data_IF_613818304503
#
_entry.id   IF_613818304503
#
_cell.length_a   1.000
_cell.length_b   1.000
_cell.length_c   1.000
_cell.angle_alpha   90.00
_cell.angle_beta   90.00
_cell.angle_gamma   90.00
#
_symmetry.space_group_name_H-M   'P 1'
#
loop_
_entity.id
_entity.type
_entity.pdbx_description
1 polymer ?
#
# COMPACT_ATOMS: atom_id res chain seq x y z
N UNK A 1 58.74 12.16 0.88
CA UNK A 1 58.21 11.13 -0.43
C UNK A 1 57.62 10.24 -0.58
N UNK A 2 56.62 9.86 0.15
CA UNK A 2 55.96 8.27 -0.59
C UNK A 2 54.58 8.54 0.54
N UNK A 3 54.07 9.14 -0.31
CA UNK A 3 52.87 9.13 -0.31
C UNK A 3 51.59 7.79 -0.78
N UNK A 4 51.77 7.27 -0.11
CA UNK A 4 50.84 5.98 -0.24
C UNK A 4 49.16 5.95 -0.06
N UNK A 5 48.62 6.53 -1.24
CA UNK A 5 47.12 6.93 -0.63
C UNK A 5 46.69 5.83 -1.31
N UNK A 6 46.08 4.78 -0.20
CA UNK A 6 45.59 3.29 -0.50
C UNK A 6 44.33 4.03 -0.46
N UNK A 7 43.86 4.22 -1.83
CA UNK A 7 42.44 4.69 -2.59
C UNK A 7 42.24 2.79 -2.67
N UNK A 8 41.14 2.44 -1.23
CA UNK A 8 40.42 1.47 -1.93
C UNK A 8 39.84 0.66 -2.40
N UNK A 9 40.89 -0.07 -3.27
CA UNK A 9 39.88 -0.57 -4.53
C UNK A 9 38.58 -1.06 -4.09
N UNK A 10 37.72 -0.39 -4.93
CA UNK A 10 36.14 -1.09 -5.35
C UNK A 10 36.42 -2.73 -5.58
N UNK A 11 35.41 -3.08 -4.50
CA UNK A 11 34.95 -4.56 -4.76
C UNK A 11 35.08 -5.09 -5.97
N UNK A 12 35.47 -5.93 -6.53
CA UNK A 12 35.05 -6.58 -7.80
C UNK A 12 34.09 -6.89 -8.10
N UNK A 13 33.36 -6.82 -7.18
CA UNK A 13 31.95 -7.18 -7.11
C UNK A 13 31.00 -5.69 -7.27
N UNK A 14 31.83 -4.68 -6.73
CA UNK A 14 31.21 -3.69 -7.31
C UNK A 14 30.58 -3.13 -8.22
N UNK A 15 29.13 -3.13 -8.54
CA UNK A 15 28.50 -2.14 -10.06
C UNK A 15 29.51 -0.84 -10.66
N UNK A 16 29.98 -0.79 -11.57
CA UNK A 16 30.82 0.43 -11.94
C UNK A 16 29.96 1.90 -12.06
N UNK A 17 28.84 1.85 -12.12
CA UNK A 17 28.31 3.18 -11.41
C UNK A 17 28.18 3.10 -9.78
N UNK A 18 28.91 2.38 -8.89
CA UNK A 18 29.31 2.60 -7.60
C UNK A 18 30.66 3.45 -7.13
N UNK A 19 30.51 4.80 -7.15
CA UNK A 19 32.17 5.72 -6.45
C UNK A 19 31.98 5.01 -4.85
N UNK A 20 33.44 4.78 -5.04
CA UNK A 20 33.78 4.83 -3.58
C UNK A 20 34.13 6.19 -3.05
N UNK A 21 33.15 6.62 -2.08
CA UNK A 21 32.93 7.88 -1.32
C UNK A 21 34.38 8.48 -1.14
N UNK A 22 34.83 9.83 -1.22
CA UNK A 22 36.05 10.51 -1.13
C UNK A 22 36.18 10.66 0.17
N UNK A 23 35.00 11.55 1.26
CA UNK A 23 35.39 11.02 2.26
C UNK A 23 34.40 9.52 3.06
N UNK A 24 34.74 8.47 4.03
CA UNK A 24 34.41 7.73 4.20
C UNK A 24 33.61 8.51 5.99
N UNK A 25 34.09 9.62 5.97
CA UNK A 25 33.56 10.09 7.51
C UNK A 25 32.51 11.22 7.19
N UNK A 26 32.00 11.39 5.65
CA UNK A 26 31.07 12.03 5.53
C UNK A 26 29.54 11.22 5.62
N UNK A 27 28.61 12.41 6.31
CA UNK A 27 27.32 11.75 6.33
C UNK A 27 26.22 12.69 4.94
N UNK A 28 26.17 11.58 4.15
CA UNK A 28 25.16 12.13 3.17
C UNK A 28 23.71 12.38 3.49
N UNK A 29 23.25 14.04 3.58
CA UNK A 29 21.98 13.88 4.27
C UNK A 29 20.68 13.24 3.76
N UNK A 30 20.63 13.26 2.82
CA UNK A 30 19.44 12.42 2.15
C UNK A 30 19.18 10.72 2.47
N UNK A 31 20.57 10.12 3.21
CA UNK A 31 20.54 8.43 3.88
C UNK A 31 20.53 8.64 4.90
N UNK A 32 20.64 9.50 5.92
CA UNK A 32 20.45 9.62 7.20
C UNK A 32 18.79 10.08 7.72
N UNK A 33 18.96 10.06 9.29
CA UNK A 33 18.13 10.89 9.64
C UNK A 33 18.36 12.38 9.80
N UNK A 34 17.39 13.70 9.62
CA UNK A 34 17.95 14.68 9.23
C UNK A 34 18.78 15.36 10.94
N UNK A 35 18.85 14.46 12.17
CA UNK A 35 19.23 14.43 13.35
C UNK A 35 20.30 13.98 13.54
N UNK A 36 21.10 13.16 12.43
CA UNK A 36 21.93 12.68 12.78
C UNK A 36 23.28 13.22 12.48
N UNK A 37 24.23 13.23 13.14
CA UNK A 37 25.15 14.27 13.28
C UNK A 37 26.48 13.84 13.50
N UNK A 38 27.86 14.00 13.78
CA UNK A 38 28.88 13.74 14.22
C UNK A 38 29.06 14.91 15.15
N UNK A 39 29.43 14.54 16.73
CA UNK A 39 29.86 15.42 17.94
C UNK A 39 31.21 15.78 17.74
N UNK A 40 31.82 16.53 18.75
CA UNK A 40 33.12 17.08 18.78
C UNK A 40 34.26 16.52 18.60
N UNK A 41 34.01 14.90 19.22
CA UNK A 41 35.16 14.26 19.20
C UNK A 41 34.64 13.39 17.42
N UNK A 42 34.41 13.42 16.93
CA UNK A 42 33.77 13.05 15.70
C UNK A 42 33.10 11.75 15.41
N UNK A 43 32.39 11.03 16.99
CA UNK A 43 31.63 10.41 16.69
C UNK A 43 29.57 10.29 16.48
N UNK A 44 29.49 9.33 15.52
CA UNK A 44 28.02 9.50 15.29
C UNK A 44 27.22 10.36 16.09
N UNK A 45 26.13 10.84 16.15
CA UNK A 45 25.21 11.05 16.86
C UNK A 45 23.82 11.18 16.54
N UNK A 46 22.72 10.24 17.15
CA UNK A 46 21.44 10.82 16.76
C UNK A 46 20.40 11.08 17.40
N UNK A 47 19.72 12.49 16.87
CA UNK A 47 18.81 13.03 17.91
C UNK A 47 20.37 14.03 19.22
N UNK A 48 21.33 14.16 19.04
CA UNK A 48 22.10 14.77 19.82
C UNK A 48 22.83 13.58 21.02
N UNK A 49 22.05 11.90 20.48
CA UNK A 49 23.24 10.95 21.22
C UNK A 49 23.96 10.34 20.95
N UNK A 50 25.03 10.44 21.22
CA UNK A 50 26.24 9.52 20.49
C UNK A 50 26.00 7.91 20.92
N UNK A 51 26.22 7.65 19.81
CA UNK A 51 26.05 6.20 19.24
C UNK A 51 26.53 5.08 20.22
N UNK A 52 28.09 5.95 21.14
CA UNK A 52 28.81 4.51 22.26
C UNK A 52 27.46 4.45 23.26
N UNK A 53 27.35 5.84 23.23
CA UNK A 53 26.07 5.68 24.77
C UNK A 53 25.13 5.30 24.73
N UNK A 54 24.69 5.13 23.25
CA UNK A 54 23.09 3.81 22.91
C UNK A 54 24.13 2.95 22.84
N UNK A 55 24.85 2.09 22.62
CA UNK A 55 25.27 1.25 22.62
C UNK A 55 25.50 0.18 24.31
N UNK A 56 26.25 1.15 25.06
CA UNK A 56 26.69 0.91 26.12
C UNK A 56 25.14 0.87 26.91
N UNK A 57 24.10 1.19 27.04
CA UNK A 57 22.39 1.56 27.68
C UNK A 57 22.08 0.19 27.07
N UNK A 58 21.79 -0.11 25.27
CA UNK A 58 20.92 -0.78 24.81
C UNK A 58 21.37 -1.84 24.02
N UNK A 59 22.92 -2.03 24.13
CA UNK A 59 24.09 -3.11 23.35
C UNK A 59 23.78 -2.94 22.51
N UNK A 60 24.19 -3.84 21.30
CA UNK A 60 23.93 -4.24 19.93
C UNK A 60 23.80 -5.30 19.53
N UNK A 61 23.25 -5.95 18.61
CA UNK A 61 22.27 -5.16 17.32
C UNK A 61 21.49 -4.39 18.41
N UNK A 62 20.98 -2.88 17.61
CA UNK A 62 20.11 -2.00 18.05
C UNK A 62 19.59 -1.39 17.17
N UNK A 63 18.39 -1.21 17.12
CA UNK A 63 17.85 -0.02 15.91
C UNK A 63 17.24 1.09 16.60
N UNK A 64 18.32 2.40 16.08
CA UNK A 64 17.87 3.74 16.98
C UNK A 64 16.89 4.32 15.54
N UNK A 65 15.89 4.79 16.15
CA UNK A 65 14.59 5.45 15.43
C UNK A 65 14.85 6.80 16.00
N UNK A 66 15.03 7.78 14.92
CA UNK A 66 14.83 8.82 15.19
C UNK A 66 13.10 9.34 15.42
N UNK A 67 12.27 9.99 16.28
CA UNK A 67 10.86 10.27 16.34
C UNK A 67 10.87 11.50 15.73
N UNK A 68 11.48 12.69 15.92
CA UNK A 68 11.47 14.08 15.32
C UNK A 68 11.61 13.63 13.89
N UNK A 69 12.35 13.10 12.93
CA UNK A 69 12.62 12.33 11.36
C UNK A 69 11.37 11.72 11.19
N UNK A 70 10.84 10.88 12.22
CA UNK A 70 9.35 10.13 11.39
C UNK A 70 8.43 11.41 11.22
N UNK A 71 8.36 11.99 12.40
CA UNK A 71 7.19 13.17 12.71
C UNK A 71 7.31 14.16 11.63
N UNK A 72 9.30 14.74 11.63
CA UNK A 72 9.24 15.52 10.43
C UNK A 72 8.24 14.43 8.67
N UNK A 73 8.54 13.79 8.47
CA UNK A 73 8.24 13.60 7.27
C UNK A 73 6.61 12.78 6.78
N UNK A 74 6.15 12.47 8.13
CA UNK A 74 4.89 12.04 8.33
C UNK A 74 4.08 13.24 7.95
N UNK A 75 4.76 15.01 8.76
CA UNK A 75 3.83 16.03 8.20
C UNK A 75 4.43 16.68 6.83
N UNK A 76 5.36 16.51 6.32
CA UNK A 76 6.04 16.57 5.05
C UNK A 76 5.42 16.24 4.22
N UNK A 77 4.91 15.00 4.51
CA UNK A 77 3.89 14.55 3.53
C UNK A 77 2.29 14.33 3.46
N UNK A 78 1.69 14.84 4.75
CA UNK A 78 0.68 15.39 4.95
C UNK A 78 0.36 16.45 4.11
N UNK A 79 1.46 17.40 4.86
CA UNK A 79 1.24 19.26 4.06
C UNK A 79 0.96 19.15 2.53
N UNK A 80 2.01 18.13 1.91
CA UNK A 80 2.55 18.47 0.64
C UNK A 80 1.28 17.78 -0.38
N UNK A 81 0.61 16.51 0.22
CA UNK A 81 -0.45 16.59 -0.09
C UNK A 81 -2.06 16.97 0.08
N UNK A 82 -2.00 17.94 1.34
CA UNK A 82 -3.22 18.29 1.68
C UNK A 82 -3.32 19.65 0.61
N UNK A 83 -2.07 20.17 0.33
CA UNK A 83 -1.96 21.42 -0.42
C UNK A 83 -2.48 21.10 -1.78
N UNK A 84 -1.49 20.17 -2.62
CA UNK A 84 -1.87 19.42 -3.82
C UNK A 84 -3.34 19.67 -4.36
N UNK A 85 -4.04 18.92 -3.28
CA UNK A 85 -5.39 18.74 -3.52
C UNK A 85 -6.68 19.75 -2.65
N UNK A 86 -5.72 20.48 -2.34
CA UNK A 86 -6.77 22.08 -1.49
C UNK A 86 -7.91 22.45 -2.45
N UNK A 87 -7.40 22.68 -3.40
CA UNK A 87 -8.59 23.07 -4.64
C UNK A 87 -9.40 22.39 -5.07
N UNK A 88 -8.88 20.82 -4.75
CA UNK A 88 -9.75 19.77 -6.15
C UNK A 88 -11.16 19.13 -4.66
N UNK A 89 -10.40 18.88 -3.86
CA UNK A 89 -10.81 18.19 -2.70
C UNK A 89 -10.79 19.05 -1.17
N UNK A 90 -10.26 19.83 -1.14
CA UNK A 90 -10.19 20.65 0.21
C UNK A 90 -8.81 19.96 1.24
N UNK A 91 -7.83 18.58 0.88
CA UNK A 91 -6.94 17.55 1.16
C UNK A 91 -7.39 16.15 0.81
N UNK A 92 -6.69 15.69 1.47
CA UNK A 92 -6.53 13.91 1.09
C UNK A 92 -6.25 13.53 2.41
N UNK A 93 -6.39 12.01 2.49
CA UNK A 93 -6.17 11.29 3.14
C UNK A 93 -4.75 10.40 3.12
N UNK A 94 -3.70 10.41 4.58
CA UNK A 94 -2.53 9.95 4.10
C UNK A 94 -2.73 8.81 5.33
N UNK A 95 -2.19 7.63 4.11
CA UNK A 95 -2.29 6.30 5.31
C UNK A 95 -0.79 6.26 5.27
N UNK A 96 -0.06 5.88 6.65
CA UNK A 96 1.02 5.09 6.83
C UNK A 96 0.70 3.66 6.38
N UNK A 97 1.86 2.82 6.10
CA UNK A 97 1.61 1.73 5.84
C UNK A 97 2.30 0.67 6.99
N UNK A 98 1.52 0.43 7.75
CA UNK A 98 2.09 -0.67 8.89
C UNK A 98 3.16 -1.98 8.75
N UNK A 99 3.06 -2.26 7.47
CA UNK A 99 4.05 -3.32 6.88
C UNK A 99 5.56 -2.79 6.80
N UNK A 100 5.82 -2.03 6.83
CA UNK A 100 6.95 -0.44 6.79
C UNK A 100 7.99 -1.30 8.29
N UNK A 101 6.95 -0.59 9.41
CA UNK A 101 7.46 -0.87 10.73
C UNK A 101 6.36 -0.86 11.80
N UNK A 102 5.80 -1.44 12.73
CA UNK A 102 4.76 -1.23 13.45
C UNK A 102 4.42 -1.67 14.48
N UNK A 103 4.48 -1.23 15.28
CA UNK A 103 4.42 -0.81 17.22
C UNK A 103 3.54 0.13 17.59
N UNK A 104 2.95 0.31 18.61
CA UNK A 104 2.12 1.24 19.55
C UNK A 104 2.63 2.10 19.43
N UNK A 105 3.58 2.94 19.70
CA UNK A 105 4.52 4.29 19.89
C UNK A 105 4.22 4.65 18.25
N UNK A 106 4.78 3.57 17.53
CA UNK A 106 4.95 4.54 16.09
C UNK A 106 2.88 4.56 15.70
N UNK A 107 2.25 3.78 15.77
CA UNK A 107 0.94 3.74 15.52
C UNK A 107 0.49 5.01 16.27
N UNK A 108 0.92 5.37 17.43
CA UNK A 108 0.57 6.80 18.26
C UNK A 108 1.17 7.52 17.47
N UNK A 109 2.27 8.14 17.09
CA UNK A 109 2.95 8.92 16.16
C UNK A 109 2.46 9.54 15.05
N UNK A 110 1.92 8.46 14.27
CA UNK A 110 0.91 8.35 12.81
C UNK A 110 -0.12 9.31 13.40
N UNK A 111 -0.77 8.86 14.02
CA UNK A 111 -2.26 9.44 14.64
C UNK A 111 -1.91 10.60 14.75
N UNK A 112 -0.90 11.20 15.92
CA UNK A 112 -0.36 12.62 16.14
C UNK A 112 -0.33 13.27 14.99
N UNK A 113 0.25 13.12 13.97
CA UNK A 113 0.81 13.53 12.74
C UNK A 113 -0.27 14.01 12.20
N UNK A 114 -1.77 13.52 12.57
CA UNK A 114 -2.97 13.68 11.49
C UNK A 114 -2.94 12.70 9.96
N UNK A 115 -1.80 11.27 10.19
CA UNK A 115 -1.93 10.31 9.55
C UNK A 115 -3.04 9.20 9.35
N UNK A 116 -3.76 8.60 8.78
CA UNK A 116 -3.96 7.07 9.21
C UNK A 116 -3.04 5.96 8.85
N UNK A 117 -3.67 5.07 8.89
CA UNK A 117 -3.29 4.12 9.41
C UNK A 117 -3.60 2.59 8.71
N UNK A 118 -2.74 2.25 7.70
CA UNK A 118 -2.68 0.38 7.00
C UNK A 118 -2.39 -0.34 7.75
N UNK A 119 -3.36 -1.37 7.55
CA UNK A 119 -2.82 -2.49 8.12
C UNK A 119 -3.05 -4.21 7.20
N UNK A 120 -2.45 -5.03 7.46
CA UNK A 120 -2.20 -6.00 6.09
C UNK A 120 -2.43 -7.40 7.31
N UNK A 121 -3.11 -7.44 8.23
CA UNK A 121 -3.15 -8.60 8.46
C UNK A 121 -3.90 -8.17 10.05
N UNK A 122 -4.76 -9.68 10.99
CA UNK A 122 -5.02 -8.87 12.33
C UNK A 122 -4.37 -8.88 13.28
N UNK A 123 -2.35 -9.22 13.32
CA UNK A 123 -1.36 -8.58 14.00
C UNK A 123 -1.58 -7.66 13.40
N UNK A 124 -1.34 -7.05 12.58
CA UNK A 124 -1.26 -5.31 12.74
C UNK A 124 -2.60 -4.30 13.20
N UNK A 125 -3.54 -5.16 13.07
CA UNK A 125 -5.19 -4.75 13.50
C UNK A 125 -5.17 -4.87 15.38
N UNK A 126 -4.96 -5.89 15.66
CA UNK A 126 -4.49 -5.94 16.90
C UNK A 126 -3.63 -4.68 17.63
N UNK A 127 -2.38 -4.70 16.94
CA UNK A 127 -1.49 -3.74 17.66
C UNK A 127 -2.22 -1.99 16.98
N UNK A 128 -2.78 -1.99 16.06
CA UNK A 128 -3.53 -0.71 15.77
C UNK A 128 -4.47 -0.57 16.89
N UNK A 129 -5.22 -1.04 17.36
CA UNK A 129 -6.54 -1.20 18.57
C UNK A 129 -5.78 -0.74 20.09
N UNK A 130 -4.48 -1.92 19.92
CA UNK A 130 -4.25 -1.65 21.34
C UNK A 130 -3.16 -0.02 21.50
N UNK A 131 -2.69 0.44 20.49
CA UNK A 131 -2.44 1.67 20.17
C UNK A 131 -3.34 2.94 20.51
N UNK A 132 -5.05 2.61 20.36
CA UNK A 132 -6.24 3.43 20.41
C UNK A 132 -6.25 4.23 19.08
N UNK A 133 -5.75 3.82 18.07
CA UNK A 133 -5.93 4.32 16.44
C UNK A 133 -7.45 3.95 16.85
N UNK A 134 -8.17 5.10 16.38
CA UNK A 134 -9.84 4.86 15.85
C UNK A 134 -10.16 3.74 14.79
N UNK A 135 -11.27 2.94 14.42
CA UNK A 135 -11.21 2.25 13.17
C UNK A 135 -11.32 3.02 12.34
N UNK A 136 -12.00 3.79 12.44
CA UNK A 136 -12.45 5.03 10.80
C UNK A 136 -11.00 5.60 10.49
N UNK A 137 -9.95 5.34 10.52
CA UNK A 137 -8.75 6.05 10.39
C UNK A 137 -8.07 4.70 10.18
N UNK A 138 -8.34 3.70 9.71
CA UNK A 138 -7.72 2.21 9.80
C UNK A 138 -8.25 2.26 8.56
N UNK A 139 -7.12 1.33 7.54
CA UNK A 139 -7.60 0.69 6.19
C UNK A 139 -6.82 -0.96 6.76
N UNK A 140 -7.69 -1.81 6.15
CA UNK A 140 -7.43 -3.17 6.27
C UNK A 140 -7.40 -3.67 4.74
N UNK A 141 -5.93 -3.83 4.44
CA UNK A 141 -5.13 -4.79 3.32
C UNK A 141 -5.36 -6.06 3.59
N UNK A 142 -5.26 -6.58 2.29
CA UNK A 142 -4.69 -8.25 2.56
C UNK A 142 -4.66 -9.19 1.52
N UNK A 143 -3.89 -10.29 0.75
CA UNK A 143 -4.87 -11.15 -0.29
C UNK A 143 -5.49 -11.82 0.26
N UNK A 144 -5.84 -12.26 1.18
CA UNK A 144 -6.08 -13.58 1.39
C UNK A 144 -6.91 -13.52 3.38
N UNK A 145 -7.44 -12.37 3.14
CA UNK A 145 -8.24 -12.14 4.55
C UNK A 145 -8.59 -13.23 5.25
N UNK A 146 -8.89 -13.41 6.18
CA UNK A 146 -9.28 -14.52 7.05
C UNK A 146 -10.88 -14.20 7.48
N UNK A 147 -12.33 -15.21 7.99
CA UNK A 147 -13.38 -14.43 8.45
C UNK A 147 -12.94 -13.79 9.35
N UNK A 148 -12.09 -14.00 10.25
CA UNK A 148 -11.99 -13.83 12.09
C UNK A 148 -11.42 -12.27 11.89
N UNK A 149 -10.02 -12.12 10.94
CA UNK A 149 -9.69 -10.83 10.35
C UNK A 149 -10.90 -9.81 9.90
N UNK A 150 -11.66 -10.24 9.18
CA UNK A 150 -13.16 -9.57 8.24
C UNK A 150 -13.78 -9.38 9.43
N UNK A 151 -14.57 -10.08 10.67
CA UNK A 151 -15.21 -10.04 11.29
C UNK A 151 -14.44 -8.60 12.59
N UNK A 152 -13.17 -8.96 12.78
CA UNK A 152 -12.48 -7.93 13.50
C UNK A 152 -12.55 -6.88 13.01
N UNK A 153 -12.30 -6.30 11.68
CA UNK A 153 -12.26 -5.49 11.28
C UNK A 153 -13.97 -4.55 11.39
N UNK A 154 -14.74 -5.24 10.94
CA UNK A 154 -15.99 -4.87 10.97
C UNK A 154 -16.47 -4.32 12.68
N UNK A 155 -15.84 -5.47 13.74
CA UNK A 155 -15.75 -5.16 15.19
C UNK A 155 -15.52 -3.24 15.29
N UNK A 156 -14.07 -3.39 14.85
CA UNK A 156 -13.59 -2.55 15.42
C UNK A 156 -14.42 -0.80 14.31
N UNK A 157 -14.96 -1.17 13.72
CA UNK A 157 -15.63 -0.13 12.59
C UNK A 157 -14.33 0.67 11.78
N UNK A 158 -13.52 -0.65 11.50
CA UNK A 158 -12.06 0.02 10.08
C UNK A 158 -13.16 0.95 9.12
N UNK A 159 -12.27 1.40 8.71
CA UNK A 159 -12.90 2.60 7.93
C UNK A 159 -12.78 2.44 6.71
N UNK A 160 -11.86 1.87 5.97
CA UNK A 160 -11.14 0.75 4.61
C UNK A 160 -11.65 -0.54 4.46
N UNK A 161 -12.31 -1.96 4.28
CA UNK A 161 -11.46 -3.11 3.80
C UNK A 161 -11.58 -2.45 2.30
N UNK A 162 -9.82 -2.92 1.87
CA UNK A 162 -9.21 -3.03 0.62
C UNK A 162 -9.67 -4.50 0.18
N UNK A 163 -10.45 -4.98 -0.35
CA UNK A 163 -11.22 -5.94 -1.22
C UNK A 163 -9.87 -6.46 -2.23
N UNK A 164 -9.50 -7.50 -2.03
CA UNK A 164 -8.46 -8.32 -2.75
C UNK A 164 -9.03 -9.76 -4.13
N UNK A 165 -9.96 -9.99 -3.76
CA UNK A 165 -10.94 -10.61 -4.89
C UNK A 165 -12.19 -10.87 -4.31
N UNK A 166 -13.05 -11.31 -5.75
CA UNK A 166 -14.40 -11.70 -5.29
C UNK A 166 -14.97 -12.51 -4.12
N UNK A 167 -14.51 -13.67 -4.23
CA UNK A 167 -14.66 -14.78 -3.04
C UNK A 167 -14.42 -13.60 -1.51
N UNK A 168 -13.53 -12.95 -1.36
CA UNK A 168 -13.00 -11.99 -0.17
C UNK A 168 -14.38 -11.41 -0.17
N UNK A 169 -15.01 -10.62 -1.01
CA UNK A 169 -16.03 -9.26 -1.01
C UNK A 169 -17.45 -10.02 -0.98
N UNK A 170 -17.80 -11.58 -1.18
CA UNK A 170 -18.91 -12.14 -0.82
C UNK A 170 -18.71 -12.52 0.49
N UNK A 171 -17.49 -13.13 1.28
CA UNK A 171 -17.08 -13.26 2.94
C UNK A 171 -17.18 -12.10 3.95
N UNK A 172 -17.11 -11.15 2.90
CA UNK A 172 -17.12 -9.62 3.55
C UNK A 172 -18.58 -9.20 3.70
N UNK A 173 -19.40 -9.52 2.57
CA UNK A 173 -21.02 -8.76 2.18
C UNK A 173 -21.60 -10.08 3.65
N UNK A 174 -21.47 -10.98 3.47
CA UNK A 174 -22.04 -12.12 4.20
C UNK A 174 -21.89 -11.78 5.87
N UNK A 175 -21.00 -11.46 6.54
CA UNK A 175 -19.96 -11.44 7.49
C UNK A 175 -20.82 -9.96 8.35
N UNK A 176 -20.67 -9.38 7.14
CA UNK A 176 -21.46 -7.83 7.57
C UNK A 176 -23.02 -7.68 8.02
N UNK A 177 -23.76 -8.24 6.46
CA UNK A 177 -24.97 -8.63 6.87
C UNK A 177 -25.81 -9.26 8.15
N UNK A 178 -24.76 -10.28 8.68
CA UNK A 178 -24.92 -11.31 9.73
C UNK A 178 -25.06 -10.66 11.13
N UNK A 179 -24.21 -9.34 10.93
CA UNK A 179 -24.35 -8.39 12.32
C UNK A 179 -25.56 -7.78 12.65
N UNK A 180 -26.07 -7.53 11.18
CA UNK A 180 -27.64 -6.42 11.81
C UNK A 180 -28.13 -7.74 12.04
N UNK A 181 -28.16 -8.34 12.42
CA UNK A 181 -29.20 -9.51 13.22
C UNK A 181 -29.73 -9.36 14.61
N UNK A 182 -28.27 -8.61 15.34
CA UNK A 182 -28.30 -8.54 16.67
C UNK A 182 -29.37 -7.75 17.70
N UNK A 183 -29.54 -7.03 17.07
CA UNK A 183 -30.33 -5.85 17.49
C UNK A 183 -31.41 -5.43 17.10
N UNK A 184 -32.72 -5.68 17.44
CA UNK A 184 -33.86 -5.04 17.12
C UNK A 184 -34.07 -3.60 16.38
N UNK A 185 -33.99 -3.22 15.85
CA UNK A 185 -34.35 -1.91 15.19
C UNK A 185 -32.89 -0.76 14.89
N UNK A 186 -31.46 -1.60 15.03
CA UNK A 186 -30.42 -0.74 14.39
C UNK A 186 -30.19 -1.37 12.87
N UNK A 187 -29.83 -0.22 12.26
CA UNK A 187 -29.52 -0.68 10.83
C UNK A 187 -28.00 -1.05 11.09
N UNK A 188 -27.79 -2.29 10.44
CA UNK A 188 -26.78 -3.48 10.59
C UNK A 188 -25.61 -2.08 10.06
N UNK A 189 -24.48 -1.91 10.33
CA UNK A 189 -22.90 -1.13 9.81
C UNK A 189 -23.14 -1.50 8.78
N UNK A 190 -22.77 -0.74 7.79
CA UNK A 190 -22.18 -1.31 6.13
C UNK A 190 -20.81 -1.60 6.00
N UNK A 191 -20.21 -2.58 5.81
CA UNK A 191 -18.70 -2.91 5.50
C UNK A 191 -18.40 -1.35 4.44
N UNK A 192 -17.63 -0.74 4.99
CA UNK A 192 -16.94 0.42 3.89
C UNK A 192 -16.13 -0.53 3.07
N UNK A 193 -15.94 -0.44 1.95
CA UNK A 193 -15.19 -1.44 1.37
C UNK A 193 -14.63 -0.77 -0.13
N UNK A 194 -13.08 -0.73 0.05
CA UNK A 194 -12.62 -0.31 -1.52
C UNK A 194 -12.17 -1.59 -2.30
N UNK A 195 -12.45 -1.63 -3.63
CA UNK A 195 -11.83 -2.88 -4.53
C UNK A 195 -10.00 -2.81 -5.00
N UNK A 196 -9.52 -3.64 -4.64
CA UNK A 196 -7.87 -3.70 -4.95
C UNK A 196 -8.06 -3.44 -6.64
N UNK A 197 -7.51 -3.02 -7.38
CA UNK A 197 -7.78 -3.12 -9.19
C UNK A 197 -6.44 -3.00 -9.42
N UNK A 198 -6.07 -4.14 -10.66
CA UNK A 198 -4.69 -4.26 -11.07
C UNK A 198 -5.10 -3.32 -12.43
N UNK A 199 -4.15 -2.15 -13.09
CA UNK A 199 -4.29 -0.94 -13.70
C UNK A 199 -3.52 -1.72 -15.34
N UNK A 200 -2.83 -2.18 -15.42
CA UNK A 200 -1.59 -3.28 -16.16
C UNK A 200 -0.27 -1.81 -15.97
N UNK A 201 -0.19 -1.17 -15.23
CA UNK A 201 1.02 -0.18 -15.03
C UNK A 201 1.70 -1.17 -13.58
N UNK A 202 2.53 -0.95 -14.17
CA UNK A 202 4.30 -1.61 -13.12
C UNK A 202 5.25 -0.39 -13.49
N UNK A 203 5.37 0.29 -12.08
CA UNK A 203 6.28 1.65 -12.12
C UNK A 203 7.78 1.16 -11.11
N UNK A 204 8.80 1.09 -12.19
CA UNK A 204 9.99 0.80 -11.53
C UNK A 204 10.97 1.80 -11.16
N UNK A 205 11.81 2.24 -10.27
CA UNK A 205 12.77 3.45 -10.00
C UNK A 205 13.06 4.26 -11.83
N UNK A 206 13.12 3.64 -12.66
CA UNK A 206 13.15 5.16 -13.97
C UNK A 206 12.58 3.76 -15.04
N UNK A 207 11.75 2.75 -15.29
CA UNK A 207 10.85 2.74 -16.37
C UNK A 207 9.10 2.01 -15.94
N UNK A 208 8.72 2.49 -17.10
CA UNK A 208 7.42 2.02 -17.07
C UNK A 208 6.93 0.69 -17.47
N UNK A 209 6.62 -0.21 -17.41
CA UNK A 209 6.32 -1.42 -18.02
C UNK A 209 4.66 -1.43 -18.17
N UNK A 210 3.82 -1.06 -19.34
CA UNK A 210 2.26 -1.42 -19.14
C UNK A 210 2.58 -3.07 -19.94
N UNK A 211 2.36 -4.02 -18.71
CA UNK A 211 2.16 -4.94 -18.94
C UNK A 211 1.02 -5.27 -19.63
N UNK A 212 0.15 -6.06 -20.54
CA UNK A 212 -1.27 -6.47 -20.46
C UNK A 212 -1.34 -8.08 -19.88
N UNK A 213 -0.65 -8.66 -18.85
CA UNK A 213 -0.95 -9.65 -18.36
C UNK A 213 0.04 -9.03 -16.84
N UNK A 214 -1.13 -8.79 -15.90
CA UNK A 214 -0.89 -9.01 -14.32
C UNK A 214 -0.11 -10.08 -13.74
N UNK A 215 0.97 -11.07 -13.73
CA UNK A 215 1.46 -11.67 -12.80
C UNK A 215 1.75 -12.06 -11.88
N UNK A 216 0.66 -11.31 -11.00
CA UNK A 216 0.59 -10.99 -9.52
C UNK A 216 -0.66 -12.04 -8.76
N UNK A 217 -0.15 -11.65 -7.66
CA UNK A 217 -1.36 -12.43 -6.53
C UNK A 217 -2.79 -11.42 -6.14
N UNK A 218 -2.42 -10.25 -6.41
CA UNK A 218 -3.04 -9.13 -5.60
C UNK A 218 -3.90 -7.94 -7.12
N UNK A 219 -5.13 -8.29 -6.06
CA UNK A 219 -6.28 -7.23 -6.95
C UNK A 219 -7.04 -7.88 -7.86
N UNK A 220 -8.25 -7.51 -8.34
CA UNK A 220 -9.10 -7.42 -9.53
C UNK A 220 -8.15 -7.07 -11.18
N UNK A 221 -8.08 -7.94 -11.96
CA UNK A 221 -7.90 -7.17 -13.30
C UNK A 221 -8.87 -6.14 -13.79
N UNK A 222 -8.09 -5.11 -14.39
CA UNK A 222 -8.84 -4.22 -15.17
C UNK A 222 -8.98 -4.48 -16.78
N UNK A 223 -8.40 -6.02 -17.01
CA UNK A 223 -8.67 -6.18 -18.22
C UNK A 223 -9.42 -6.67 -18.68
N UNK A 224 -10.16 -6.36 -20.52
CA UNK A 224 -11.00 -7.04 -21.12
C UNK A 224 -10.93 -8.44 -21.08
N UNK A 225 -12.16 -9.34 -20.79
CA UNK A 225 -11.74 -10.27 -21.11
C UNK A 225 -11.72 -11.51 -19.51
N UNK A 226 -11.57 -10.83 -18.44
CA UNK A 226 -10.84 -11.51 -17.09
C UNK A 226 -11.97 -11.90 -16.50
N UNK A 227 -13.33 -11.28 -16.46
CA UNK A 227 -14.85 -11.80 -15.92
C UNK A 227 -14.55 -13.14 -15.61
N UNK A 228 -15.27 -13.59 -14.44
CA UNK A 228 -15.72 -14.85 -14.54
C UNK A 228 -17.02 -15.24 -15.55
N UNK A 229 -16.80 -16.59 -15.88
CA UNK A 229 -17.76 -16.91 -16.76
C UNK A 229 -19.10 -16.73 -16.46
N UNK A 230 -19.65 -16.83 -14.92
CA UNK A 230 -20.67 -16.62 -14.57
C UNK A 230 -21.68 -15.37 -14.87
N UNK A 231 -20.63 -14.43 -14.51
CA UNK A 231 -20.90 -12.97 -14.85
C UNK A 231 -21.62 -12.57 -16.26
N UNK A 232 -22.67 -11.96 -16.22
CA UNK A 232 -23.74 -11.62 -17.46
C UNK A 232 -23.63 -9.93 -17.53
N UNK A 233 -22.73 -10.00 -17.07
CA UNK A 233 -22.46 -8.19 -17.36
C UNK A 233 -21.43 -7.88 -18.52
N UNK A 234 -21.90 -7.33 -19.84
CA UNK A 234 -20.64 -6.66 -20.88
C UNK A 234 -21.74 -6.28 -21.40
N UNK A 235 -21.79 -4.57 -22.07
CA UNK A 235 -22.51 -4.17 -23.21
C UNK A 235 -22.15 -5.18 -24.18
N UNK A 236 -23.11 -5.01 -25.79
CA UNK A 236 -22.89 -5.74 -26.77
C UNK A 236 -21.41 -5.69 -27.62
N UNK A 237 -20.44 -4.67 -27.19
CA UNK A 237 -19.59 -4.39 -27.54
C UNK A 237 -17.85 -4.72 -26.85
N UNK A 238 -18.20 -5.18 -25.59
CA UNK A 238 -17.05 -5.03 -24.73
C UNK A 238 -16.88 -6.26 -23.69
N UNK A 239 -15.70 -6.88 -23.68
CA UNK A 239 -15.36 -7.95 -22.77
C UNK A 239 -15.17 -7.66 -21.73
N UNK A 240 -16.49 -7.61 -20.52
CA UNK A 240 -16.56 -7.40 -19.32
C UNK A 240 -14.85 -7.78 -18.13
N UNK A 241 -14.48 -7.33 -16.96
CA UNK A 241 -13.07 -7.20 -16.35
C UNK A 241 -13.82 -7.78 -15.01
N UNK A 242 -12.83 -8.31 -14.88
CA UNK A 242 -12.76 -8.72 -12.87
C UNK A 242 -13.28 -7.86 -11.98
N UNK A 243 -12.75 -6.52 -12.36
CA UNK A 243 -12.87 -5.26 -11.92
C UNK A 243 -14.55 -4.93 -11.49
N UNK A 244 -15.05 -4.72 -13.09
CA UNK A 244 -16.32 -4.75 -13.19
C UNK A 244 -17.73 -5.18 -12.41
N UNK A 245 -17.09 -6.98 -12.66
CA UNK A 245 -18.10 -7.77 -12.13
C UNK A 245 -17.62 -7.35 -10.47
N UNK A 246 -16.69 -6.98 -10.15
CA UNK A 246 -16.47 -7.03 -8.43
C UNK A 246 -17.30 -5.63 -8.16
N UNK A 247 -17.82 -4.41 -9.29
CA UNK A 247 -18.70 -3.20 -8.75
C UNK A 247 -19.94 -3.59 -8.78
N UNK A 248 -19.97 -4.43 -9.92
CA UNK A 248 -21.22 -5.03 -10.08
C UNK A 248 -22.14 -6.12 -8.82
N UNK A 249 -21.37 -7.24 -8.38
CA UNK A 249 -21.50 -7.46 -7.13
C UNK A 249 -21.46 -6.71 -6.03
N UNK A 250 -20.87 -5.55 -5.40
CA UNK A 250 -20.63 -4.85 -4.38
C UNK A 250 -21.54 -3.92 -4.44
N UNK A 251 -22.45 -3.55 -5.35
CA UNK A 251 -23.75 -2.52 -5.79
C UNK A 251 -24.92 -3.50 -5.56
N UNK A 252 -24.99 -4.75 -5.29
CA UNK A 252 -25.84 -5.63 -4.97
C UNK A 252 -26.32 -6.13 -3.61
N UNK A 253 -24.73 -5.40 -3.27
CA UNK A 253 -25.13 -6.01 -1.06
C UNK A 253 -25.57 -4.79 -0.62
N UNK A 254 -26.69 -4.95 0.01
CA UNK A 254 -26.86 -4.45 0.64
C UNK A 254 -26.39 -3.67 2.48
N UNK A 255 -25.71 -4.76 2.48
CA UNK A 255 -24.59 -4.86 3.79
C UNK A 255 -23.11 -4.07 3.07
N UNK A 256 -22.87 -3.60 2.25
CA UNK A 256 -21.46 -2.95 1.70
C UNK A 256 -21.61 -1.74 1.00
N UNK A 257 -20.81 -0.78 1.68
CA UNK A 257 -20.37 0.55 1.17
C UNK A 257 -19.53 0.34 0.38
N UNK A 258 -19.81 0.69 -1.17
CA UNK A 258 -18.81 0.51 -1.66
C UNK A 258 -18.33 2.14 -2.14
N UNK A 259 -17.10 2.47 -1.86
CA UNK A 259 -16.41 3.67 -1.28
C UNK A 259 -15.50 3.96 -2.69
N UNK A 260 -14.82 2.95 -3.37
CA UNK A 260 -14.01 3.37 -4.12
C UNK A 260 -12.91 2.12 -4.94
N UNK A 261 -11.72 2.41 -5.49
CA UNK A 261 -11.19 1.70 -5.78
C UNK A 261 -9.53 2.12 -5.50
N UNK A 262 -8.57 1.00 -5.22
CA UNK A 262 -7.19 1.30 -4.92
C UNK A 262 -6.24 0.47 -6.19
N UNK A 263 -5.61 0.69 -6.16
CA UNK A 263 -3.90 0.47 -7.07
C UNK A 263 -2.58 0.23 -5.71
N UNK A 264 -2.08 -0.66 -6.47
CA UNK A 264 -0.26 -0.35 -5.95
C UNK A 264 0.33 -0.69 -7.16
N UNK A 265 1.07 0.24 -7.69
CA UNK A 265 2.00 0.02 -8.76
C UNK A 265 2.87 -0.29 -9.05
N UNK A 266 3.87 -0.51 -7.70
CA UNK A 266 5.39 -0.92 -7.42
C UNK A 266 5.86 -0.47 -6.16
N UNK A 267 7.05 -0.08 -6.05
CA UNK A 267 7.89 0.08 -5.17
C UNK A 267 8.98 0.62 -5.52
N UNK A 268 10.04 1.94 -4.85
CA UNK A 268 10.88 2.66 -5.05
C UNK A 268 10.12 3.26 -5.93
N UNK A 269 9.52 4.74 -6.50
CA UNK A 269 8.88 5.34 -7.60
C UNK A 269 9.45 6.54 -7.25
N UNK A 270 10.35 7.21 -8.33
CA UNK A 270 10.95 8.45 -8.21
C UNK A 270 10.27 9.81 -8.97
N UNK A 271 9.43 8.99 -9.65
CA UNK A 271 9.02 9.72 -11.17
C UNK A 271 7.82 9.36 -10.82
N UNK A 272 6.85 10.28 -11.20
CA UNK A 272 5.93 10.49 -11.23
C UNK A 272 4.31 9.90 -12.36
N UNK A 273 5.02 9.84 -13.25
CA UNK A 273 4.43 9.01 -14.85
C UNK A 273 3.93 7.65 -14.64
N UNK A 274 4.40 6.83 -13.72
CA UNK A 274 3.61 5.79 -13.41
C UNK A 274 2.49 6.07 -12.84
N UNK A 275 2.52 6.68 -11.88
CA UNK A 275 1.08 7.64 -10.85
C UNK A 275 0.49 8.25 -12.46
N UNK A 276 0.36 8.60 -12.93
CA UNK A 276 -0.58 9.49 -14.09
C UNK A 276 -0.92 8.65 -14.29
N UNK A 277 -0.47 7.44 -15.06
CA UNK A 277 -1.18 6.58 -16.26
C UNK A 277 -2.10 5.72 -15.09
N UNK A 278 -1.41 5.24 -13.93
CA UNK A 278 -2.80 4.41 -13.11
C UNK A 278 -3.87 5.66 -12.89
N UNK A 279 -4.06 6.77 -12.60
CA UNK A 279 -4.72 7.26 -12.33
C UNK A 279 -5.67 7.48 -13.36
N UNK A 280 -5.06 7.88 -14.68
CA UNK A 280 -5.92 8.01 -15.79
C UNK A 280 -6.58 6.94 -16.14
N UNK A 281 -6.29 5.45 -15.94
CA UNK A 281 -7.06 4.03 -16.35
C UNK A 281 -7.80 4.19 -15.06
N UNK A 282 -7.99 4.54 -13.65
CA UNK A 282 -8.69 4.02 -12.47
C UNK A 282 -9.57 4.85 -12.77
N UNK A 283 -9.63 6.50 -13.43
CA UNK A 283 -10.64 7.51 -13.58
C UNK A 283 -11.50 7.38 -14.72
N UNK A 284 -11.13 6.50 -15.58
CA UNK A 284 -11.61 6.02 -16.53
C UNK A 284 -12.45 5.04 -16.53
N UNK A 285 -11.94 4.49 -15.77
CA UNK A 285 -13.25 3.24 -14.92
C UNK A 285 -13.82 3.46 -14.56
N UNK A 286 -13.55 4.62 -13.46
CA UNK A 286 -14.92 4.77 -12.63
C UNK A 286 -15.89 6.11 -13.25
N UNK A 287 -15.74 6.48 -14.40
CA UNK A 287 -16.45 6.72 -15.19
C UNK A 287 -17.43 6.02 -15.94
N UNK A 288 -16.34 4.94 -16.43
CA UNK A 288 -17.32 3.42 -17.38
C UNK A 288 -18.28 3.26 -15.98
N UNK A 289 -17.78 2.67 -15.20
CA UNK A 289 -18.98 2.10 -13.74
C UNK A 289 -19.97 2.73 -13.76
N UNK A 290 -19.45 4.36 -13.37
CA UNK A 290 -20.85 5.25 -12.99
C UNK A 290 -21.86 5.35 -14.41
N UNK A 291 -21.54 5.15 -15.63
CA UNK A 291 -22.03 5.44 -16.85
C UNK A 291 -23.03 3.92 -16.61
N UNK A 292 -22.64 2.77 -16.35
CA UNK A 292 -22.98 1.33 -16.72
C UNK A 292 -23.93 0.86 -15.79
N UNK A 293 -24.01 1.16 -14.34
CA UNK A 293 -24.45 0.57 -13.02
C UNK A 293 -24.87 1.67 -11.96
N UNK A 294 -24.51 3.54 -12.41
CA UNK A 294 -25.09 4.15 -11.99
C UNK A 294 -24.46 4.54 -10.51
N UNK A 295 -23.36 3.87 -10.25
CA UNK A 295 -22.51 3.61 -8.86
C UNK A 295 -21.44 4.81 -8.60
N UNK A 296 -21.81 5.42 -7.94
CA UNK A 296 -20.80 6.30 -7.62
C UNK A 296 -19.09 5.96 -6.30
N UNK A 297 -18.30 6.10 -7.13
CA UNK A 297 -17.10 5.80 -6.43
C UNK A 297 -16.33 7.06 -6.07
N UNK A 298 -16.67 7.48 -5.18
CA UNK A 298 -16.32 8.80 -4.36
C UNK A 298 -14.56 8.67 -3.65
N UNK A 299 -14.14 7.80 -3.95
CA UNK A 299 -12.70 7.52 -3.18
C UNK A 299 -11.70 7.19 -4.67
N UNK A 300 -10.86 7.05 -4.64
CA UNK A 300 -9.61 7.02 -5.90
C UNK A 300 -8.15 7.05 -4.39
N UNK A 301 -7.79 5.57 -4.51
CA UNK A 301 -6.27 5.49 -3.83
C UNK A 301 -5.10 5.23 -4.80
N UNK A 302 -4.28 5.41 -5.14
CA UNK A 302 -2.75 5.18 -5.61
C UNK A 302 -1.46 4.31 -5.50
N UNK A 303 -2.16 4.09 -4.21
CA UNK A 303 -1.54 3.21 -3.28
C UNK A 303 -0.23 3.66 -2.90
N UNK A 304 0.69 3.13 -2.10
CA UNK A 304 2.06 3.48 -1.50
C UNK A 304 3.26 3.29 -2.68
N UNK A 305 4.20 3.82 -2.90
CA UNK A 305 5.39 3.60 -3.50
C UNK A 305 6.08 4.10 -3.48
N UNK A 306 6.23 5.93 -3.09
CA UNK A 306 7.39 6.90 -2.69
C UNK A 306 8.70 6.11 -2.45
N UNK A 307 9.49 6.74 -2.66
CA UNK A 307 11.06 6.07 -2.84
C UNK A 307 11.67 6.74 -1.80
N UNK A 308 12.35 5.77 -0.86
CA UNK A 308 13.37 6.63 -0.12
C UNK A 308 14.81 6.67 -0.59
N UNK A 309 15.65 7.27 -0.62
CA UNK A 309 17.16 7.06 -1.29
C UNK A 309 17.72 6.60 -0.28
N UNK A 310 18.41 5.05 -0.76
CA UNK A 310 18.88 4.26 -0.26
C UNK A 310 20.93 3.82 -0.44
N UNK A 311 21.33 4.85 -1.68
CA UNK A 311 22.54 5.09 -2.13
C UNK A 311 22.55 6.04 -2.53
N UNK A 312 23.96 7.02 -2.55
CA UNK A 312 24.42 7.87 -3.38
C UNK A 312 24.84 7.62 -5.09
N UNK A 313 23.79 7.32 -5.95
CA UNK A 313 23.79 7.12 -7.25
C UNK A 313 23.17 6.35 -8.40
N UNK A 314 21.84 6.09 -7.47
CA UNK A 314 20.96 4.90 -8.17
C UNK A 314 20.36 5.82 -9.09
N UNK A 315 21.32 5.77 -10.51
CA UNK A 315 20.87 5.81 -11.96
C UNK A 315 21.18 4.62 -12.35
N UNK A 316 19.96 4.22 -12.61
CA UNK A 316 19.92 2.82 -13.27
C UNK A 316 19.53 3.19 -14.73
N UNK A 317 20.45 3.36 -15.53
CA UNK A 317 20.23 3.23 -17.10
C UNK A 317 19.62 2.30 -17.61
N UNK A 318 19.74 2.15 -19.17
CA UNK A 318 18.70 1.28 -19.75
C UNK A 318 19.82 -0.41 -19.60
N UNK A 319 19.65 -1.46 -19.26
CA UNK A 319 20.29 -2.69 -19.33
C UNK A 319 19.93 -2.66 -20.51
N UNK A 320 20.77 -3.05 -21.81
CA UNK A 320 20.80 -4.21 -22.49
C UNK A 320 20.91 -5.45 -22.33
N UNK A 321 19.83 -6.24 -22.33
CA UNK A 321 19.22 -7.51 -22.72
C UNK A 321 20.86 -8.36 -23.38
N UNK A 322 21.57 -8.56 -23.01
CA UNK A 322 22.68 -9.43 -23.32
C UNK A 322 21.92 -10.73 -23.15
N UNK A 323 21.69 -10.93 -24.71
CA UNK A 323 21.11 -12.64 -24.66
C UNK A 323 22.66 -13.85 -24.38
N UNK A 324 22.89 -14.21 -23.27
CA UNK A 324 23.86 -15.09 -23.77
C UNK A 324 23.25 -16.47 -23.59
N UNK A 325 23.11 -17.02 -24.78
CA UNK A 325 22.38 -18.52 -24.49
C UNK A 325 23.61 -19.49 -23.89
N UNK A 326 22.76 -19.80 -23.30
CA UNK A 326 23.43 -21.02 -22.20
C UNK A 326 23.79 -22.45 -23.67
N UNK A 327 25.10 -22.57 -23.48
CA UNK A 327 25.19 -23.91 -24.84
C UNK A 327 24.63 -25.41 -23.80
N UNK A 328 23.51 -25.59 -24.57
CA UNK A 328 23.08 -27.35 -24.18
C UNK A 328 23.83 -28.56 -24.61
N UNK A 329 24.80 -28.35 -23.25
CA UNK A 329 25.71 -29.63 -23.23
C UNK A 329 26.01 -29.67 -21.36
N UNK A 330 25.05 -30.56 -20.72
CA UNK A 330 24.94 -31.02 -19.24
C UNK A 330 24.00 -31.52 -18.81
N UNK A 331 23.37 -32.69 -19.58
CA UNK A 331 22.31 -32.82 -19.19
C UNK A 331 22.08 -34.47 -18.63
N UNK A 332 22.44 -35.23 -17.74
CA UNK A 332 21.89 -36.69 -17.42
C UNK A 332 20.55 -36.86 -16.85
N UNK A 333 20.16 -37.74 -17.20
CA UNK A 333 18.15 -38.46 -17.51
C UNK A 333 17.66 -38.59 -15.96
N UNK A 334 16.77 -37.88 -16.26
CA UNK A 334 15.05 -38.45 -15.96
C UNK A 334 14.80 -38.71 -14.57
N UNK A 335 13.66 -38.43 -13.83
CA UNK A 335 12.94 -39.17 -13.39
C UNK A 335 11.05 -38.42 -13.17
N UNK A 336 10.36 -38.56 -14.31
CA UNK A 336 8.83 -37.87 -14.22
C UNK A 336 7.65 -38.73 -12.97
N UNK A 337 7.14 -38.35 -12.13
CA UNK A 337 6.36 -38.95 -11.34
C UNK A 337 5.23 -38.13 -11.10
N UNK A 338 3.95 -38.40 -11.63
CA UNK A 338 2.80 -37.54 -11.64
C UNK A 338 1.78 -38.97 -10.41
N UNK A 339 1.28 -38.54 -9.70
CA UNK A 339 -0.18 -39.49 -9.01
C UNK A 339 -1.02 -38.94 -8.67
N UNK A 340 -2.23 -39.22 -8.70
CA UNK A 340 -3.42 -38.28 -8.50
C UNK A 340 -4.52 -38.54 -7.11
N UNK A 341 -5.41 -37.69 -7.05
CA UNK A 341 -5.96 -37.42 -6.10
C UNK A 341 -6.58 -38.70 -4.93
N UNK A 342 -7.05 -38.89 -3.20
CA UNK A 342 -8.07 -39.45 -3.21
C UNK A 342 -8.04 -38.77 -1.31
N UNK A 343 -8.98 -38.23 -0.74
CA UNK A 343 -10.15 -38.10 0.15
C UNK A 343 -10.19 -38.73 1.42
N UNK A 344 -10.77 -38.08 2.26
CA UNK A 344 -11.50 -38.76 3.54
C UNK A 344 -10.88 -39.73 4.19
N UNK A 345 -11.02 -39.30 5.85
CA UNK A 345 -11.59 -39.83 7.24
C UNK A 345 -10.13 -40.78 7.86
N UNK A 346 -10.11 -39.79 9.47
CA UNK A 346 -9.89 -40.53 10.54
C UNK A 346 -9.06 -41.52 10.87
N UNK A 347 -7.77 -40.91 11.69
CA UNK A 347 -8.05 -41.38 13.28
C UNK A 347 -6.62 -41.58 13.64
N UNK A 348 -6.82 -41.05 15.24
CA UNK A 348 -5.33 -40.71 16.15
C UNK A 348 -4.42 -41.52 15.83
N UNK A 349 -3.21 -41.47 16.71
CA UNK A 349 -2.43 -41.46 17.43
C UNK A 349 -0.82 -40.48 17.82
N UNK A 350 -0.66 -40.22 18.70
CA UNK A 350 0.60 -39.44 19.05
C UNK A 350 2.03 -40.22 18.60
N UNK A 351 2.77 -39.48 17.89
CA UNK A 351 4.49 -39.75 18.70
C UNK A 351 5.13 -38.38 18.44
N UNK A 352 5.83 -37.82 19.46
CA UNK A 352 6.91 -36.61 19.33
C UNK A 352 8.44 -37.19 18.03
N UNK A 353 8.34 -35.82 17.48
CA UNK A 353 10.35 -35.59 17.15
C UNK A 353 10.42 -34.43 17.18
N UNK A 354 11.89 -34.07 17.58
CA UNK A 354 12.02 -32.75 17.44
C UNK A 354 12.53 -32.27 16.35
N UNK A 355 13.25 -31.23 16.38
CA UNK A 355 13.11 -30.15 15.07
C UNK A 355 14.39 -30.68 14.56
N UNK A 356 14.30 -30.56 12.71
CA UNK A 356 15.97 -30.34 11.94
C UNK A 356 15.40 -28.64 11.49
N UNK A 357 16.23 -28.06 11.23
CA UNK A 357 15.94 -26.32 10.40
C UNK A 357 16.22 -26.61 8.90
N UNK A 358 15.01 -26.02 8.38
CA UNK A 358 14.83 -25.60 6.89
C UNK A 358 15.65 -23.99 6.97
N UNK A 359 16.33 -23.84 5.30
CA UNK A 359 17.13 -22.68 5.19
C UNK A 359 16.14 -21.42 5.10
N UNK A 360 16.63 -20.20 5.26
CA UNK A 360 16.03 -19.14 5.43
C UNK A 360 15.85 -18.39 4.00
N UNK A 361 14.31 -18.64 3.57
CA UNK A 361 14.10 -17.69 1.89
C UNK A 361 14.14 -16.50 2.85
N UNK A 362 14.62 -15.63 2.24
CA UNK A 362 15.01 -14.51 2.61
C UNK A 362 14.37 -13.29 1.90
N UNK A 363 13.24 -12.77 2.49
CA UNK A 363 12.28 -11.93 2.21
C UNK A 363 12.35 -10.66 2.52
N UNK A 364 12.47 -9.84 0.82
CA UNK A 364 12.54 -8.48 1.25
C UNK A 364 11.06 -7.37 1.14
N UNK A 365 10.72 -7.21 2.46
CA UNK A 365 9.37 -6.07 2.96
C UNK A 365 9.54 -5.45 1.99
N UNK A 366 8.76 -4.40 1.25
CA UNK A 366 8.66 -3.72 0.20
C UNK A 366 7.84 -2.22 1.55
N UNK A 367 8.66 -1.62 1.94
CA UNK A 367 8.52 -0.33 2.63
C UNK A 367 7.47 0.44 1.62
N UNK A 368 6.40 1.25 2.34
CA UNK A 368 5.46 2.49 2.23
C UNK A 368 4.09 3.04 2.02
N UNK A 369 3.96 4.05 2.71
CA UNK A 369 2.65 4.50 2.82
C UNK A 369 1.40 4.81 1.57
N UNK A 370 0.25 4.84 2.18
CA UNK A 370 -1.05 5.33 0.64
C UNK A 370 -1.79 6.19 1.00
N UNK A 371 -2.39 6.68 0.07
CA UNK A 371 -2.83 8.05 -0.02
C UNK A 371 -4.23 8.01 -0.79
N UNK A 372 -5.39 8.24 0.27
CA UNK A 372 -6.67 8.63 -0.57
C UNK A 372 -6.87 9.77 -0.76
N UNK A 373 -7.86 10.05 -1.88
CA UNK A 373 -8.23 11.25 -2.50
C UNK A 373 -9.76 11.23 -1.85
N UNK A 374 -10.73 12.02 -1.74
CA UNK A 374 -12.04 12.29 -0.92
C UNK A 374 -12.79 13.30 -1.62
N UNK A 375 -13.68 13.14 -2.86
CA UNK A 375 -14.34 14.23 -3.03
C UNK A 375 -15.24 14.72 -1.71
N UNK A 376 -15.00 16.00 -0.79
CA UNK A 376 -15.90 16.41 -0.82
C UNK A 376 -17.59 17.12 -0.79
N UNK A 377 -18.42 16.79 -0.64
CA UNK A 377 -19.71 17.19 -1.67
C UNK A 377 -19.95 18.82 -0.53
N UNK A 378 -19.71 19.67 -1.31
CA UNK A 378 -20.27 20.91 -0.85
C UNK A 378 -21.93 20.37 -1.32
N UNK A 379 -22.62 21.05 -0.09
CA UNK A 379 -24.24 21.21 0.11
C UNK A 379 -24.44 22.63 -0.56
N UNK A 380 -24.73 22.64 -1.98
CA UNK A 380 -25.31 23.66 -2.55
C UNK A 380 -26.66 23.67 -1.87
N UNK A 381 -26.51 24.76 -0.16
CA UNK A 381 -28.00 25.41 -0.21
C UNK A 381 -28.15 26.06 -1.04
N UNK A 382 -29.65 26.00 -1.46
CA UNK A 382 -30.24 27.01 -1.89
C UNK A 382 -30.93 28.04 -1.48
N UNK A 383 -30.35 29.34 -2.04
CA UNK A 383 -30.38 30.23 -1.21
C UNK A 383 -32.15 30.98 -1.26
N UNK A 384 -32.60 31.98 -0.33
CA UNK A 384 -34.18 32.11 -0.55
C UNK A 384 -34.28 33.52 -1.56
N UNK A 385 -35.76 33.41 -1.67
CA UNK A 385 -35.76 33.91 -2.73
C UNK A 385 -35.60 35.64 -2.75
N UNK A 386 -35.20 36.29 -3.94
CA UNK A 386 -34.81 37.70 -3.28
C UNK A 386 -35.75 38.70 -3.33
N UNK A 387 -36.01 39.25 -2.13
CA UNK A 387 -37.50 40.44 -2.25
C UNK A 387 -37.40 41.30 -3.29
N UNK A 388 -38.55 41.34 -3.85
CA UNK A 388 -38.56 42.59 -4.46
C UNK A 388 -38.74 43.83 -4.52
N UNK A 389 -37.40 44.59 -4.25
CA UNK A 389 -38.18 46.39 -3.53
C UNK A 389 -37.39 47.38 -4.24
N UNK A 390 -38.67 47.88 -5.07
CA UNK A 390 -38.95 48.64 -5.49
C UNK A 390 -38.46 50.17 -5.18
N UNK A 391 -37.76 50.66 -5.51
CA UNK A 391 -37.57 52.40 -5.01
C UNK A 391 -37.04 53.16 -6.64
N UNK A 392 -38.38 53.79 -6.76
CA UNK A 392 -38.00 54.92 -8.05
C UNK A 392 -37.31 56.15 -7.11
N UNK A 393 -36.78 57.08 -7.69
CA UNK A 393 -35.92 58.17 -7.73
C UNK A 393 -36.58 59.04 -8.09
N UNK A 394 -36.74 60.06 -7.18
CA UNK A 394 -37.97 61.40 -7.24
C UNK A 394 -39.18 61.46 -6.95
N UNK A 395 -39.85 62.16 -6.29
CA UNK A 395 -39.34 64.07 -5.47
C UNK A 395 -38.65 63.47 -3.98
#
# INVERSE_FOLDING_TARGET
MAEMTAAGAASPLAPAWLEVPGDLNRLVPSLWAHDAGRGPDGQLTVAGLPVGEIKSAYGSPVFVLSEDDFRARARAFKTAFDAAFADLCGGVDVYYAGKSFLCTAVAAWVREEGLRLDTASGGELAVAARAGVPGELIGLHGNNKSDAEIARALELGVGRIIVDSLDELERVAAIAAARGTDAPGAEAPRAKVMLRLTPGVHAHTHEFIATAHEDQKFGLSMAPGTASASFAGAGPDAAASMAEEAVAAAAGHDSIELLGVHCHIGSQIFEPEGFEAAAVRLLEFVAAMRSAYGVALPELDLGAATASPTFRGTRRGPRARSRRRWPASCAPPATVSASPPRGSRSSRAARSWGPRPSPSTRWAPSRTSSWTCRAQRRRMTAGPPCAATSRSTAA
#
